data_IF_837414087609
#
_entry.id   IF_837414087609
#
_cell.length_a   1.000
_cell.length_b   1.000
_cell.length_c   1.000
_cell.angle_alpha   90.00
_cell.angle_beta   90.00
_cell.angle_gamma   90.00
#
_symmetry.space_group_name_H-M   'P 1'
#
loop_
_entity.id
_entity.type
_entity.pdbx_description
1 polymer ?
#
# COMPACT_ATOMS: atom_id res chain seq x y z
N UNK A 1 43.03 -8.42 -9.69
CA UNK A 1 42.75 -7.51 -9.17
C UNK A 1 41.50 -6.98 -9.15
N UNK A 2 40.20 -8.06 -8.26
CA UNK A 2 38.45 -7.45 -8.63
C UNK A 2 38.11 -6.27 -8.23
N UNK A 3 37.41 -5.77 -9.46
CA UNK A 3 37.40 -4.48 -9.05
C UNK A 3 35.46 -4.65 -8.03
N UNK A 4 35.77 -4.21 -6.55
CA UNK A 4 34.43 -4.01 -6.09
C UNK A 4 33.46 -3.27 -6.67
N UNK A 5 32.44 -3.30 -7.40
CA UNK A 5 31.61 -2.48 -7.69
C UNK A 5 31.04 -1.51 -6.25
N UNK A 6 31.18 0.00 -6.51
CA UNK A 6 31.16 0.69 -5.10
C UNK A 6 29.27 -0.06 -4.68
N UNK A 7 29.28 0.27 -3.51
CA UNK A 7 28.34 0.69 -2.53
C UNK A 7 27.11 1.37 -3.13
N UNK A 8 26.19 1.37 -3.82
CA UNK A 8 25.07 1.49 -4.32
C UNK A 8 24.74 2.63 -3.22
N UNK A 9 24.66 3.79 -3.42
CA UNK A 9 24.48 5.01 -2.69
C UNK A 9 22.92 4.50 -2.36
N UNK A 10 22.51 4.32 -1.11
CA UNK A 10 21.84 4.32 -0.84
C UNK A 10 20.30 5.64 -1.18
N UNK A 11 20.96 6.86 -0.83
CA UNK A 11 20.08 8.11 -1.52
C UNK A 11 20.37 8.34 -2.59
N UNK A 12 20.38 8.15 -3.65
CA UNK A 12 20.27 8.43 -5.15
C UNK A 12 19.70 6.94 -5.94
N UNK A 13 19.36 5.58 -5.49
CA UNK A 13 18.89 4.81 -5.89
C UNK A 13 17.63 4.54 -6.30
N UNK A 14 16.94 4.63 -7.13
CA UNK A 14 15.70 4.65 -7.76
C UNK A 14 14.60 3.63 -6.84
N UNK A 15 13.35 4.41 -6.40
CA UNK A 15 12.77 3.25 -5.25
C UNK A 15 11.80 2.84 -6.66
N UNK A 16 11.68 1.64 -6.28
CA UNK A 16 10.31 0.53 -7.04
C UNK A 16 9.73 -0.01 -6.33
N UNK A 17 8.57 -0.85 -6.93
CA UNK A 17 7.95 -1.73 -5.67
C UNK A 17 7.71 -3.19 -6.59
N UNK A 18 7.68 -4.20 -5.69
CA UNK A 18 7.55 -5.46 -6.60
C UNK A 18 6.66 -6.37 -5.81
N UNK A 19 5.76 -7.16 -6.12
CA UNK A 19 5.06 -8.66 -5.83
C UNK A 19 6.33 -9.58 -4.49
N UNK A 20 5.91 -9.73 -3.82
CA UNK A 20 6.69 -10.34 -3.13
C UNK A 20 6.76 -12.33 -3.48
N UNK A 21 7.36 -12.52 -4.27
CA UNK A 21 7.21 -14.03 -4.21
C UNK A 21 8.13 -15.57 -4.03
N UNK A 22 8.86 -14.92 -2.77
CA UNK A 22 9.44 -15.78 -1.96
C UNK A 22 8.96 -16.18 -0.25
N UNK A 23 8.11 -14.69 -0.12
CA UNK A 23 7.77 -14.57 1.36
C UNK A 23 8.66 -14.40 2.58
N UNK A 24 9.69 -14.02 1.96
CA UNK A 24 10.85 -12.84 2.88
C UNK A 24 10.27 -11.32 2.64
N UNK A 25 9.36 -10.91 1.97
CA UNK A 25 9.20 -9.19 2.76
C UNK A 25 7.87 -9.42 3.72
N UNK A 26 7.06 -10.81 3.20
CA UNK A 26 5.99 -10.63 4.53
C UNK A 26 6.41 -11.25 5.83
N UNK A 27 7.56 -12.27 5.92
CA UNK A 27 8.34 -12.41 7.35
C UNK A 27 8.72 -11.33 7.60
N UNK A 28 9.31 -10.14 6.65
CA UNK A 28 10.05 -9.43 7.10
C UNK A 28 9.02 -8.17 7.67
N UNK A 29 8.01 -8.08 6.99
CA UNK A 29 6.93 -6.89 7.71
C UNK A 29 6.22 -7.72 9.11
N UNK A 30 6.24 -8.27 9.24
CA UNK A 30 5.74 -9.31 10.56
C UNK A 30 6.80 -9.33 11.73
N UNK A 31 8.04 -9.36 11.34
CA UNK A 31 8.98 -8.78 12.32
C UNK A 31 8.92 -7.73 12.54
N UNK A 32 8.72 -7.08 11.75
CA UNK A 32 8.70 -5.30 12.24
C UNK A 32 7.56 -5.00 12.58
N UNK A 33 6.75 -5.77 13.23
CA UNK A 33 4.81 -5.34 13.46
C UNK A 33 5.11 -6.43 14.91
N UNK A 34 5.81 -7.53 15.07
CA UNK A 34 5.27 -8.20 16.18
C UNK A 34 4.46 -9.92 15.77
N UNK A 35 4.47 -9.46 14.87
CA UNK A 35 2.83 -10.06 13.85
C UNK A 35 3.34 -11.71 13.68
N UNK A 36 2.71 -12.35 13.65
CA UNK A 36 2.59 -13.83 13.22
C UNK A 36 2.29 -13.90 11.48
N UNK A 37 3.11 -14.74 10.56
CA UNK A 37 3.06 -14.84 9.75
C UNK A 37 1.39 -15.58 9.17
N UNK A 38 1.08 -15.89 9.79
CA UNK A 38 -0.08 -16.78 10.10
C UNK A 38 -1.75 -16.74 10.29
N UNK A 39 -1.25 -14.97 10.84
CA UNK A 39 -2.36 -14.10 11.03
C UNK A 39 -3.04 -13.31 9.67
N UNK A 40 -1.85 -13.65 8.28
CA UNK A 40 -2.40 -12.69 7.50
C UNK A 40 -3.34 -13.94 6.02
N UNK A 41 -2.68 -15.24 6.28
CA UNK A 41 -3.81 -16.18 5.66
C UNK A 41 -3.57 -15.81 4.71
N UNK A 42 -4.09 -16.10 3.59
CA UNK A 42 -4.32 -15.79 2.12
C UNK A 42 -4.01 -14.53 1.56
N UNK A 43 -2.65 -13.89 1.65
CA UNK A 43 -2.22 -12.75 0.88
C UNK A 43 -1.47 -12.18 -0.12
N UNK A 44 -1.64 -11.23 -0.63
CA UNK A 44 -0.59 -10.47 -1.76
C UNK A 44 0.45 -9.49 -0.97
N UNK A 45 1.82 -9.88 -1.01
CA UNK A 45 2.28 -8.98 -0.53
C UNK A 45 3.64 -8.27 -1.57
N UNK A 46 3.58 -7.27 -1.05
CA UNK A 46 4.55 -6.38 -2.11
C UNK A 46 5.73 -5.14 -1.44
N UNK A 47 7.11 -6.01 -1.66
CA UNK A 47 8.12 -4.88 -1.28
C UNK A 47 8.28 -3.76 -1.76
N UNK A 48 8.79 -2.82 -1.64
CA UNK A 48 9.67 -1.84 -1.60
C UNK A 48 10.76 -0.96 -1.31
N UNK A 49 11.89 -1.25 -2.68
CA UNK A 49 13.28 -1.42 -2.54
C UNK A 49 13.89 -0.01 -3.26
N UNK A 50 14.99 0.19 -3.11
CA UNK A 50 15.80 0.72 -3.27
C UNK A 50 17.29 0.29 -3.58
N UNK A 51 17.46 0.17 -4.45
CA UNK A 51 18.87 -0.83 -5.35
C UNK A 51 18.48 -2.20 -4.51
N UNK A 52 19.07 -2.55 -4.04
CA UNK A 52 19.00 -3.90 -2.91
C UNK A 52 18.46 -4.01 -1.62
N UNK A 53 18.03 -2.50 -1.24
CA UNK A 53 17.86 -2.42 0.57
C UNK A 53 16.18 -2.32 0.12
N UNK A 54 15.59 -3.13 1.15
CA UNK A 54 14.53 -3.32 1.49
C UNK A 54 13.75 -1.99 2.01
N UNK A 55 12.79 -0.73 1.87
CA UNK A 55 12.64 0.51 3.01
C UNK A 55 11.20 -0.15 3.19
N UNK A 56 10.08 -0.86 2.78
CA UNK A 56 8.99 -0.67 2.89
C UNK A 56 8.60 -2.13 2.69
N UNK A 57 7.24 -3.12 3.38
CA UNK A 57 6.57 -3.95 3.00
C UNK A 57 5.28 -3.76 2.84
N UNK A 58 4.38 -4.27 2.13
CA UNK A 58 2.32 -3.96 2.08
C UNK A 58 2.24 -5.52 1.98
N UNK A 59 1.05 -5.26 2.94
CA UNK A 59 0.46 -6.54 2.90
C UNK A 59 -0.96 -6.04 2.57
N UNK A 60 -1.92 -7.04 1.37
CA UNK A 60 -2.83 -6.95 1.11
C UNK A 60 -3.49 -8.16 1.89
N UNK A 61 -4.49 -8.54 2.89
CA UNK A 61 -4.95 -9.23 3.25
C UNK A 61 -6.75 -9.65 2.93
N UNK A 62 -7.02 -10.57 3.58
CA UNK A 62 -8.07 -10.53 3.49
C UNK A 62 -9.53 -10.22 2.36
N UNK A 63 -9.02 -10.26 1.21
CA UNK A 63 -9.24 -10.04 0.13
C UNK A 63 -10.60 -10.42 -0.23
N UNK A 64 -11.68 -9.96 -1.00
CA UNK A 64 -13.37 -9.88 -1.11
C UNK A 64 -13.46 -9.42 -2.21
N UNK A 65 -13.69 -10.48 -3.05
CA UNK A 65 -13.81 -9.91 -4.52
C UNK A 65 -15.00 -8.81 -4.87
N UNK A 66 -14.59 -7.69 -5.15
CA UNK A 66 -15.50 -6.46 -5.89
C UNK A 66 -15.89 -6.31 -4.60
N UNK A 67 -15.48 -6.36 -3.12
CA UNK A 67 -15.90 -5.53 -2.21
C UNK A 67 -14.30 -4.89 -1.78
N UNK A 68 -13.51 -5.53 -1.06
CA UNK A 68 -12.64 -4.81 -0.46
C UNK A 68 -11.36 -5.83 -0.17
N UNK A 69 -9.97 -5.02 0.44
CA UNK A 69 -8.94 -5.54 1.02
C UNK A 69 -8.79 -4.84 2.40
N UNK A 70 -7.66 -5.24 3.10
CA UNK A 70 -7.13 -4.89 3.74
C UNK A 70 -5.95 -4.91 3.90
N UNK A 71 -5.01 -3.41 4.22
CA UNK A 71 -3.99 -3.02 3.75
C UNK A 71 -3.24 -3.22 5.23
N UNK A 72 -1.55 -3.42 5.51
CA UNK A 72 -0.89 -3.75 6.45
C UNK A 72 0.69 -3.60 5.72
N UNK A 73 0.92 -2.07 6.44
CA UNK A 73 2.22 -1.26 5.81
C UNK A 73 3.02 -1.60 7.08
N UNK A 74 4.41 -1.56 6.98
CA UNK A 74 5.64 -1.78 7.53
C UNK A 74 6.66 -1.22 6.95
N UNK A 75 7.38 0.25 7.35
CA UNK A 75 8.66 0.75 6.83
C UNK A 75 9.43 1.18 7.30
N UNK A 76 10.69 1.17 7.22
CA UNK A 76 11.70 1.51 8.07
C UNK A 76 12.40 2.89 7.64
N UNK A 77 12.41 3.09 6.43
CA UNK A 77 12.74 4.54 5.81
C UNK A 77 11.36 5.27 4.90
N UNK A 78 10.86 6.33 4.93
CA UNK A 78 10.12 7.88 4.60
C UNK A 78 10.54 7.59 3.54
N UNK A 79 11.43 7.21 2.80
CA UNK A 79 11.83 7.18 0.91
C UNK A 79 10.57 6.11 0.46
N UNK A 80 10.11 5.29 0.91
CA UNK A 80 9.36 4.51 0.29
C UNK A 80 8.23 4.96 0.07
N UNK A 81 7.47 6.06 0.20
CA UNK A 81 6.22 6.30 0.10
C UNK A 81 6.12 7.80 -0.98
N UNK A 82 6.76 7.17 -2.50
CA UNK A 82 6.98 8.19 -3.31
C UNK A 82 5.67 7.67 -4.14
N UNK A 83 5.07 8.87 -5.43
CA UNK A 83 4.13 8.98 -5.82
C UNK A 83 3.80 7.80 -6.72
N UNK A 84 5.03 6.81 -7.20
CA UNK A 84 4.62 6.11 -7.87
C UNK A 84 4.15 4.58 -7.61
N UNK A 85 5.20 4.60 -6.14
CA UNK A 85 4.80 3.39 -5.10
C UNK A 85 2.92 3.56 -5.03
N UNK A 86 3.01 4.63 -4.17
CA UNK A 86 1.15 5.00 -3.94
C UNK A 86 0.60 4.90 -5.22
N UNK A 87 0.73 4.90 -6.37
CA UNK A 87 -0.37 4.95 -7.39
C UNK A 87 -0.10 3.68 -7.85
N UNK A 88 1.10 2.45 -7.84
CA UNK A 88 1.33 1.49 -7.56
C UNK A 88 0.19 0.58 -7.13
N UNK A 89 0.10 0.66 -5.47
CA UNK A 89 -0.20 0.25 -4.37
C UNK A 89 -2.33 0.41 -5.25
N UNK A 90 -2.15 1.39 -4.96
CA UNK A 90 -4.08 1.62 -5.29
C UNK A 90 -4.23 0.97 -6.67
N UNK A 91 -3.26 0.93 -7.47
CA UNK A 91 -3.99 0.54 -8.76
C UNK A 91 -3.92 -1.03 -8.51
N UNK A 92 -2.93 -1.29 -7.75
CA UNK A 92 -3.23 -3.43 -7.62
C UNK A 92 -4.87 -3.60 -7.16
N UNK A 93 -4.56 -2.73 -5.73
CA UNK A 93 -6.12 -3.06 -4.99
C UNK A 93 -7.31 -2.48 -5.73
N UNK A 94 -7.55 -1.47 -6.79
CA UNK A 94 -8.36 -1.10 -7.30
C UNK A 94 -8.82 -1.14 -8.52
N UNK A 95 -7.98 -1.59 -9.01
CA UNK A 95 -8.05 -2.77 -10.63
C UNK A 95 -7.68 -3.67 -11.01
N UNK A 96 -6.62 -4.63 -10.44
CA UNK A 96 -6.06 -5.63 -10.47
C UNK A 96 -6.97 -6.51 -9.75
N UNK A 97 -7.29 -5.83 -8.42
CA UNK A 97 -7.99 -6.93 -6.79
C UNK A 97 -9.73 -6.60 -7.43
N UNK A 98 -9.53 -5.24 -8.25
CA UNK A 98 -11.27 -4.72 -8.52
C UNK A 98 -11.85 -4.29 -7.17
N UNK A 99 -11.41 -4.05 -6.20
CA UNK A 99 -12.12 -3.72 -4.96
C UNK A 99 -12.62 -2.35 -5.06
N UNK A 100 -13.79 -2.28 -4.46
CA UNK A 100 -14.66 -0.83 -3.80
C UNK A 100 -13.70 -0.12 -2.99
N UNK A 101 -13.40 -0.63 -1.84
CA UNK A 101 -12.62 -0.14 -1.11
C UNK A 101 -11.63 -0.16 -0.36
N UNK A 102 -11.01 -0.09 0.17
CA UNK A 102 -9.22 -0.16 1.06
C UNK A 102 -9.83 -0.10 1.96
N UNK A 103 -9.34 -0.78 3.15
CA UNK A 103 -9.39 -0.97 4.79
C UNK A 103 -8.02 -1.07 5.35
N UNK A 104 -7.74 0.05 6.39
CA UNK A 104 -6.80 0.12 7.46
C UNK A 104 -7.30 -0.09 9.01
N UNK A 105 -6.18 -0.84 9.49
CA UNK A 105 -6.28 -0.49 11.09
C UNK A 105 -4.91 0.49 11.62
N UNK A 106 -5.08 1.19 12.20
CA UNK A 106 -4.25 2.35 12.71
C UNK A 106 -4.57 2.03 14.28
N UNK A 107 -3.95 1.57 15.34
CA UNK A 107 -3.76 1.95 16.61
C UNK A 107 -4.05 3.78 16.80
N UNK A 108 -4.33 4.42 17.86
CA UNK A 108 -5.04 5.93 17.85
C UNK A 108 -3.37 6.35 18.76
N UNK A 109 -2.71 5.81 19.16
CA UNK A 109 -1.59 6.60 19.44
C UNK A 109 -0.31 6.56 17.66
N UNK A 110 -0.66 5.87 17.05
CA UNK A 110 0.18 6.08 15.95
C UNK A 110 -0.07 7.81 14.94
N UNK A 111 0.18 8.31 15.63
CA UNK A 111 0.26 9.47 14.79
C UNK A 111 0.72 9.77 13.10
N UNK A 112 1.76 9.19 13.51
CA UNK A 112 2.62 8.88 11.88
C UNK A 112 1.36 8.37 10.53
N UNK A 113 1.17 7.19 11.04
CA UNK A 113 0.66 6.29 10.38
C UNK A 113 -0.44 6.58 10.05
N UNK A 114 -1.41 7.38 10.90
CA UNK A 114 -3.06 8.15 10.88
C UNK A 114 -2.24 9.08 10.33
N UNK A 115 -1.92 10.34 10.26
CA UNK A 115 -1.47 11.27 9.10
C UNK A 115 -0.68 10.89 7.94
N UNK A 116 -0.30 9.63 7.48
CA UNK A 116 0.10 9.41 6.71
C UNK A 116 -1.23 8.73 5.52
N UNK A 117 -1.88 8.07 6.45
CA UNK A 117 -3.36 7.71 5.58
C UNK A 117 -4.44 8.59 5.51
N UNK A 118 -4.78 9.61 6.31
CA UNK A 118 -5.26 10.51 5.73
C UNK A 118 -4.95 11.31 4.78
N UNK A 119 -3.30 11.50 4.94
CA UNK A 119 -2.77 12.30 3.50
C UNK A 119 -2.68 11.64 2.41
N UNK A 120 -3.20 10.28 2.40
CA UNK A 120 -3.28 9.54 1.19
C UNK A 120 -4.49 9.81 1.09
N UNK A 121 -5.79 10.01 1.66
CA UNK A 121 -7.02 9.95 1.26
C UNK A 121 -8.10 9.15 2.18
N UNK A 122 -7.37 8.52 3.18
CA UNK A 122 -8.43 7.70 3.82
C UNK A 122 -8.63 8.07 5.00
N UNK A 123 -9.92 7.95 5.17
CA UNK A 123 -11.12 8.39 6.23
C UNK A 123 -11.54 7.54 7.28
N UNK A 124 -11.22 7.99 8.96
CA UNK A 124 -11.52 7.68 9.86
C UNK A 124 -13.16 7.03 9.78
N UNK A 125 -13.39 6.08 9.60
CA UNK A 125 -14.48 5.40 9.83
C UNK A 125 -15.79 5.06 11.38
N UNK A 126 -14.57 4.37 12.38
CA UNK A 126 -14.74 4.03 13.29
C UNK A 126 -13.45 4.29 14.40
N UNK A 127 -14.30 3.60 15.83
CA UNK A 127 -12.66 3.73 16.89
C UNK A 127 -13.00 2.14 17.90
N UNK A 128 -12.45 1.47 17.40
CA UNK A 128 -12.66 0.02 18.30
C UNK A 128 -11.69 0.50 19.32
N UNK A 129 -12.42 0.53 20.42
CA UNK A 129 -11.96 0.07 22.12
C UNK A 129 -11.08 -0.79 22.42
N UNK A 130 -10.23 -1.00 23.24
CA UNK A 130 -9.04 -1.97 23.39
C UNK A 130 -9.14 -2.98 22.55
N UNK A 131 -8.38 -2.61 21.00
CA UNK A 131 -8.97 -3.80 19.89
C UNK A 131 -7.26 -4.01 20.23
N UNK A 132 -6.61 -3.65 20.17
CA UNK A 132 -5.01 -4.32 20.76
C UNK A 132 -4.64 -4.95 21.85
N UNK A 133 -3.77 -6.17 21.55
CA UNK A 133 -3.78 -6.91 22.79
C UNK A 133 -3.06 -6.26 23.88
N UNK A 134 -2.42 -4.90 23.55
CA UNK A 134 -1.70 -4.51 25.06
C UNK A 134 -3.04 -3.37 25.22
N UNK A 135 -4.53 -3.34 24.47
CA UNK A 135 -5.50 -2.69 25.35
C UNK A 135 -5.87 -1.11 24.95
N UNK A 136 -5.12 -0.88 23.55
CA UNK A 136 -4.92 0.12 23.00
C UNK A 136 -6.30 0.40 21.80
N UNK A 137 -6.87 0.97 22.03
CA UNK A 137 -7.82 1.56 20.90
C UNK A 137 -7.29 1.81 19.20
N UNK A 138 -8.08 1.22 18.38
CA UNK A 138 -8.00 1.37 17.32
C UNK A 138 -8.83 2.03 15.87
N UNK A 139 -8.74 2.71 15.57
CA UNK A 139 -9.17 3.31 14.51
C UNK A 139 -9.40 2.44 12.88
N UNK A 140 -10.86 2.25 12.56
CA UNK A 140 -10.72 1.65 11.78
C UNK A 140 -10.92 3.25 10.07
N UNK A 141 -10.22 3.04 9.32
CA UNK A 141 -10.55 3.70 8.21
C UNK A 141 -10.69 3.30 6.96
N UNK A 142 -10.99 3.78 5.82
CA UNK A 142 -11.52 3.05 4.72
C UNK A 142 -10.98 4.27 3.46
N UNK A 143 -10.62 3.49 2.58
CA UNK A 143 -11.09 5.03 1.34
C UNK A 143 -11.74 4.39 0.04
N UNK A 144 -12.47 4.77 -0.81
CA UNK A 144 -13.53 4.38 -1.64
C UNK A 144 -12.97 4.36 -2.84
N UNK A 145 -12.67 3.45 -3.93
CA UNK A 145 -12.54 3.79 -5.23
C UNK A 145 -12.83 5.19 -6.16
N UNK A 146 -13.71 5.24 -5.70
CA UNK A 146 -13.95 6.93 -6.11
C UNK A 146 -13.90 7.88 -5.40
N UNK A 147 -13.25 7.83 -4.36
CA UNK A 147 -12.24 9.11 -3.91
C UNK A 147 -10.66 8.77 -4.17
N UNK A 148 -10.37 7.74 -4.50
CA UNK A 148 -9.23 7.51 -4.59
C UNK A 148 -8.37 8.48 -5.79
N UNK A 149 -7.47 9.71 -5.42
CA UNK A 149 -6.50 10.58 -6.37
C UNK A 149 -5.44 10.00 -6.87
N UNK A 150 -5.36 8.72 -6.63
CA UNK A 150 -3.98 7.76 -7.10
C UNK A 150 -3.87 7.47 -8.35
N UNK A 151 -5.39 6.72 -8.58
CA UNK A 151 -5.59 6.23 -9.79
C UNK A 151 -5.08 6.67 -11.12
N UNK A 152 -4.78 5.97 -11.47
CA UNK A 152 -4.00 6.33 -13.16
C UNK A 152 -5.68 7.08 -13.53
N UNK A 153 -5.67 7.42 -14.08
CA UNK A 153 -6.61 8.56 -15.21
C UNK A 153 -7.15 7.18 -16.36
N UNK A 154 -7.69 7.13 -16.51
CA UNK A 154 -8.28 6.60 -18.02
C UNK A 154 -7.78 7.50 -18.76
N UNK A 155 -6.99 7.84 -19.87
CA UNK A 155 -6.96 8.83 -20.68
C UNK A 155 -8.02 9.56 -21.03
N UNK A 156 -8.09 10.91 -21.06
CA UNK A 156 -9.04 11.26 -21.31
C UNK A 156 -9.02 11.16 -23.14
N UNK A 157 -8.33 9.96 -23.44
CA UNK A 157 -8.74 10.08 -24.95
C UNK A 157 -9.78 9.39 -25.45
N UNK A 158 -10.89 8.88 -24.87
CA UNK A 158 -11.94 8.00 -24.75
C UNK A 158 -13.06 9.14 -25.08
N UNK A 159 -13.29 10.29 -24.43
CA UNK A 159 -14.39 11.35 -24.76
C UNK A 159 -13.84 12.07 -25.42
N UNK A 160 -12.61 12.08 -26.28
CA UNK A 160 -12.70 13.04 -28.11
C UNK A 160 -13.27 12.22 -29.05
N UNK A 161 -12.82 10.59 -28.97
CA UNK A 161 -13.63 9.48 -30.30
C UNK A 161 -14.99 9.80 -30.51
N UNK A 162 -15.63 9.60 -29.07
CA UNK A 162 -17.18 10.03 -28.90
C UNK A 162 -17.63 11.26 -29.47
N UNK A 163 -16.76 12.15 -29.36
CA UNK A 163 -17.96 13.84 -29.45
C UNK A 163 -17.31 13.90 -31.04
N UNK A 164 -16.54 13.22 -32.08
CA UNK A 164 -16.63 13.10 -32.98
C UNK A 164 -17.67 12.40 -34.28
N UNK A 165 -18.06 10.75 -33.44
CA UNK A 165 -19.04 9.93 -33.91
C UNK A 165 -20.46 10.91 -33.88
N UNK A 166 -20.53 11.49 -33.01
CA UNK A 166 -21.89 12.33 -32.95
C UNK A 166 -22.17 13.20 -33.81
N UNK A 167 -21.31 13.94 -34.31
CA UNK A 167 -21.54 14.61 -35.36
C UNK A 167 -21.17 14.28 -36.86
N UNK A 168 -21.39 13.32 -37.02
CA UNK A 168 -21.61 12.88 -38.59
C UNK A 168 -22.87 12.21 -38.29
#
# INVERSE_FOLDING_TARGET
LSGMKPACDMKSAPVYCKPDTTGEVLKWVCAGLGDDVADYGANLTIGVWAGTILLAGIILNDHRPNVDVWLTIYSTNKRWCTRAVVKYVFNVVFTLMNCRRANVFISKDNHKSLNLAQGLGFKIEGLLRQYRENGADCYVLGMLKTECKWLWEKAKHQNKVQSHISNI
#
